data_IF_831635662042
#
_entry.id   IF_831635662042
#
_cell.length_a   1.000
_cell.length_b   1.000
_cell.length_c   1.000
_cell.angle_alpha   90.00
_cell.angle_beta   90.00
_cell.angle_gamma   90.00
#
_symmetry.space_group_name_H-M   'P 1'
#
loop_
_entity.id
_entity.type
_entity.pdbx_description
1 polymer ?
#
# COMPACT_ATOMS: atom_id res chain seq x y z
N UNK A 1 -15.20 -24.04 -5.22
CA UNK A 1 -15.20 -23.07 -4.49
C UNK A 1 -13.70 -22.78 -3.54
N UNK A 2 -13.48 -21.38 -3.05
CA UNK A 2 -12.55 -21.50 -2.53
C UNK A 2 -13.50 -21.12 -1.02
N UNK A 3 -12.76 -22.07 0.14
CA UNK A 3 -13.70 -21.51 1.89
C UNK A 3 -13.95 -20.56 1.85
N UNK A 4 -14.99 -19.91 1.87
CA UNK A 4 -15.19 -18.59 2.40
C UNK A 4 -14.80 -18.51 4.02
N UNK A 5 -13.84 -17.91 4.82
CA UNK A 5 -13.07 -17.65 6.06
C UNK A 5 -13.71 -16.88 6.55
N UNK A 6 -14.11 -16.39 7.78
CA UNK A 6 -14.21 -15.03 8.61
C UNK A 6 -13.11 -14.70 9.62
N UNK A 7 -12.70 -13.68 9.37
CA UNK A 7 -11.26 -13.23 10.09
C UNK A 7 -11.80 -11.61 10.80
N UNK A 8 -12.18 -11.70 11.95
CA UNK A 8 -11.63 -9.61 12.54
C UNK A 8 -13.41 -9.54 11.91
N UNK A 9 -14.59 -10.35 12.29
CA UNK A 9 -15.84 -9.99 11.65
C UNK A 9 -16.02 -9.75 10.25
N UNK A 10 -15.16 -10.31 9.17
CA UNK A 10 -15.10 -9.97 7.78
C UNK A 10 -15.26 -11.46 7.17
N UNK A 11 -16.20 -11.88 6.17
CA UNK A 11 -15.57 -13.01 5.12
C UNK A 11 -15.08 -12.07 4.13
N UNK A 12 -14.29 -13.54 3.43
CA UNK A 12 -13.03 -13.45 2.55
C UNK A 12 -14.30 -12.83 1.40
N UNK A 13 -15.22 -12.89 0.59
CA UNK A 13 -15.82 -11.83 0.29
C UNK A 13 -16.31 -10.22 0.04
N UNK A 14 -16.72 -10.45 1.68
CA UNK A 14 -16.75 -8.55 1.94
C UNK A 14 -15.57 -7.76 1.67
N UNK A 15 -14.32 -8.44 2.19
CA UNK A 15 -12.82 -8.27 1.87
C UNK A 15 -12.57 -8.01 0.82
N UNK A 16 -12.62 -8.84 -0.91
CA UNK A 16 -12.60 -8.87 -1.70
C UNK A 16 -13.70 -7.43 -1.99
N UNK A 17 -15.02 -7.24 -1.86
CA UNK A 17 -15.77 -6.22 -2.37
C UNK A 17 -14.49 -4.84 -2.38
N UNK A 18 -14.46 -4.40 -0.82
CA UNK A 18 -13.79 -3.49 -0.51
C UNK A 18 -12.53 -3.41 -0.62
N UNK A 19 -11.64 -4.35 -0.87
CA UNK A 19 -9.78 -4.06 -1.48
C UNK A 19 -9.63 -3.42 -2.33
N UNK A 20 -10.66 -2.39 -3.04
CA UNK A 20 -10.23 -1.44 -4.06
C UNK A 20 -9.92 -0.56 -3.65
N UNK A 21 -11.20 0.41 -2.50
CA UNK A 21 -11.17 1.52 -1.65
C UNK A 21 -9.98 1.31 -0.56
N UNK A 22 -10.01 -0.08 -0.11
CA UNK A 22 -8.96 0.05 0.92
C UNK A 22 -7.58 0.36 -0.23
N UNK A 23 -7.24 0.22 -0.93
CA UNK A 23 -5.63 0.33 -1.89
C UNK A 23 -5.51 1.54 -2.07
N UNK A 24 -7.01 2.61 -2.58
CA UNK A 24 -7.15 3.84 -3.02
C UNK A 24 -6.95 4.38 -1.54
N UNK A 25 -7.64 4.01 -0.37
CA UNK A 25 -7.23 4.82 1.26
C UNK A 25 -8.51 5.31 1.60
N UNK A 26 -9.35 4.84 0.54
CA UNK A 26 -10.99 5.64 0.70
C UNK A 26 -11.95 5.24 1.59
N UNK A 27 -11.17 4.26 2.29
CA UNK A 27 -12.04 2.93 3.18
C UNK A 27 -12.08 3.95 4.82
N UNK A 28 -13.01 4.18 5.45
CA UNK A 28 -13.11 4.62 6.90
C UNK A 28 -12.21 3.93 7.72
N UNK A 29 -11.74 4.90 8.86
CA UNK A 29 -10.23 3.90 9.39
C UNK A 29 -10.69 2.73 10.46
N UNK A 30 -12.16 2.59 10.87
CA UNK A 30 -12.66 1.16 11.04
C UNK A 30 -12.72 -0.13 10.55
N UNK A 31 -12.93 0.31 9.02
CA UNK A 31 -13.55 -0.89 8.00
C UNK A 31 -11.95 -1.10 7.58
N UNK A 32 -11.06 0.03 7.65
CA UNK A 32 -10.19 -0.25 7.30
C UNK A 32 -8.85 -1.42 8.02
N UNK A 33 -9.34 -0.90 9.24
CA UNK A 33 -8.33 -1.67 10.30
C UNK A 33 -9.03 -3.11 10.51
N UNK A 34 -10.76 -3.52 10.06
CA UNK A 34 -11.04 -4.77 9.90
C UNK A 34 -10.26 -5.43 8.73
N UNK A 35 -10.59 -4.87 7.65
CA UNK A 35 -9.99 -5.65 6.15
C UNK A 35 -8.31 -5.62 6.73
N UNK A 36 -7.63 -4.96 7.12
CA UNK A 36 -6.26 -5.15 7.15
C UNK A 36 -5.91 -6.16 8.54
N UNK A 37 -6.85 -6.57 9.38
CA UNK A 37 -6.52 -7.74 10.00
C UNK A 37 -6.91 -9.48 9.62
N UNK A 38 -7.87 -9.11 8.40
CA UNK A 38 -8.72 -10.23 7.79
C UNK A 38 -7.49 -10.62 6.79
N UNK A 39 -6.82 -9.31 6.41
CA UNK A 39 -5.53 -9.85 5.39
C UNK A 39 -4.45 -10.56 6.16
N UNK A 40 -4.28 -10.24 7.47
CA UNK A 40 -3.32 -10.54 8.20
C UNK A 40 -3.54 -11.98 8.51
N UNK A 41 -4.66 -12.35 8.80
CA UNK A 41 -5.00 -13.78 9.26
C UNK A 41 -6.09 -14.81 8.40
N UNK A 42 -5.61 -14.24 7.10
CA UNK A 42 -6.37 -15.24 5.90
C UNK A 42 -5.66 -15.10 4.72
N UNK A 43 -4.94 -16.36 4.76
CA UNK A 43 -3.42 -16.29 3.77
C UNK A 43 -4.15 -16.50 2.38
N UNK A 44 -5.15 -16.37 2.06
CA UNK A 44 -6.11 -16.53 0.54
C UNK A 44 -5.96 -15.24 0.27
N UNK A 45 -6.80 -14.25 1.34
CA UNK A 45 -6.74 -12.62 0.79
C UNK A 45 -5.42 -11.79 1.05
N UNK A 46 -4.59 -12.25 1.60
CA UNK A 46 -3.53 -12.11 1.99
C UNK A 46 -2.66 -12.15 0.14
N UNK A 47 -2.57 -13.11 -0.46
CA UNK A 47 -2.31 -13.13 -1.41
C UNK A 47 -2.71 -12.87 -2.60
N UNK A 48 -4.11 -13.31 -2.57
CA UNK A 48 -4.93 -11.91 -3.71
C UNK A 48 -4.57 -11.12 -3.64
N UNK A 49 -4.29 -9.97 -2.10
CA UNK A 49 -4.72 -8.76 -1.96
C UNK A 49 -3.20 -8.42 -2.26
N UNK A 50 -2.20 -8.78 -1.97
CA UNK A 50 -0.64 -8.64 -2.57
C UNK A 50 -0.41 -8.72 -3.99
N UNK A 51 -0.96 -9.27 -5.19
CA UNK A 51 -1.12 -9.48 -6.02
C UNK A 51 -2.02 -8.36 -7.28
N UNK A 52 -3.08 -8.23 -6.08
CA UNK A 52 -3.73 -6.62 -6.53
C UNK A 52 -3.25 -5.52 -6.09
N UNK A 53 -2.07 -5.22 -5.12
CA UNK A 53 -1.85 -4.09 -4.84
C UNK A 53 -0.81 -4.03 -6.11
N UNK A 54 0.20 -5.41 -6.09
CA UNK A 54 1.24 -4.83 -7.28
C UNK A 54 0.47 -4.18 -8.55
N UNK A 55 -0.32 -4.93 -8.87
CA UNK A 55 -1.15 -4.60 -10.39
C UNK A 55 -1.51 -3.02 -9.99
N UNK A 56 -2.20 -2.56 -9.60
CA UNK A 56 -2.54 -1.17 -9.31
C UNK A 56 -1.47 -0.56 -8.74
N UNK A 57 -0.49 -0.99 -8.00
CA UNK A 57 0.55 0.18 -8.04
C UNK A 57 1.71 0.00 -9.32
N UNK A 58 1.58 -0.78 -9.88
CA UNK A 58 2.43 -0.58 -11.61
C UNK A 58 1.38 0.07 -12.39
N UNK A 59 0.15 0.28 -12.16
CA UNK A 59 -0.56 1.05 -13.20
C UNK A 59 -0.50 2.27 -12.76
N UNK A 60 -0.59 2.55 -11.19
CA UNK A 60 0.23 3.95 -10.79
C UNK A 60 0.78 4.65 -11.21
N UNK A 61 1.85 3.86 -10.64
CA UNK A 61 3.15 4.19 -11.19
C UNK A 61 3.60 4.88 -12.79
N UNK A 62 2.89 3.73 -13.86
CA UNK A 62 2.88 3.57 -14.96
C UNK A 62 1.61 5.26 -15.62
N UNK A 63 0.96 5.24 -15.33
CA UNK A 63 -0.28 6.19 -15.42
C UNK A 63 -0.08 7.65 -14.80
N UNK A 64 0.79 7.64 -13.80
CA UNK A 64 1.30 8.76 -13.41
C UNK A 64 1.98 9.85 -13.89
N UNK A 65 1.44 11.15 -14.17
CA UNK A 65 2.07 12.00 -15.00
C UNK A 65 2.73 13.16 -13.27
N UNK A 66 4.22 13.03 -13.07
CA UNK A 66 3.86 13.50 -11.71
C UNK A 66 4.16 15.34 -11.86
N UNK A 67 3.37 15.99 -11.85
CA UNK A 67 3.67 17.55 -11.33
C UNK A 67 5.12 17.89 -11.04
N UNK A 68 5.94 18.74 -11.76
CA UNK A 68 7.59 19.04 -11.60
C UNK A 68 6.84 19.77 -10.41
N UNK A 69 8.01 19.31 -9.43
CA UNK A 69 8.16 19.74 -8.12
C UNK A 69 8.62 21.58 -8.52
N UNK A 70 8.29 22.04 -8.09
CA UNK A 70 9.06 24.02 -7.42
C UNK A 70 10.20 23.36 -7.51
N UNK A 71 11.49 24.31 -8.27
CA UNK A 71 12.51 24.03 -8.24
C UNK A 71 13.00 24.52 -6.85
N UNK A 72 12.55 25.15 -6.20
CA UNK A 72 13.41 25.69 -4.92
C UNK A 72 13.39 24.66 -3.81
N UNK A 73 11.95 24.40 -3.58
CA UNK A 73 11.11 23.20 -3.11
C UNK A 73 12.45 21.85 -3.56
N UNK A 74 12.41 21.41 -4.69
CA UNK A 74 13.33 20.41 -5.15
C UNK A 74 15.17 20.69 -4.91
N UNK A 75 15.16 21.76 -4.93
CA UNK A 75 16.95 22.43 -4.52
C UNK A 75 16.98 21.87 -2.64
N UNK A 76 16.39 22.37 -2.17
CA UNK A 76 15.99 22.46 -0.59
C UNK A 76 15.84 20.84 -0.32
N UNK A 77 15.47 20.56 -0.74
CA UNK A 77 14.54 18.76 -0.45
C UNK A 77 16.23 18.03 -0.93
N UNK A 78 16.61 17.96 -1.92
CA UNK A 78 18.11 17.57 -2.41
C UNK A 78 19.01 17.86 -1.27
N UNK A 79 19.42 18.92 -0.89
CA UNK A 79 20.34 19.12 0.39
C UNK A 79 20.07 18.71 1.37
N UNK A 80 19.00 18.31 1.78
CA UNK A 80 18.43 17.91 3.35
C UNK A 80 18.93 16.44 3.47
N UNK A 81 18.49 15.58 2.08
CA UNK A 81 19.18 14.51 1.70
C UNK A 81 20.26 14.19 1.66
N UNK A 82 20.89 15.40 1.39
CA UNK A 82 22.72 15.20 1.55
C UNK A 82 23.02 15.01 2.50
N UNK A 83 22.17 15.76 3.77
CA UNK A 83 22.75 15.46 5.00
C UNK A 83 22.68 14.28 5.67
N UNK A 84 22.52 14.85 7.11
CA UNK A 84 22.48 13.82 8.30
C UNK A 84 21.31 12.39 7.90
N UNK A 85 19.96 12.97 7.22
CA UNK A 85 19.14 11.96 7.27
C UNK A 85 19.50 11.10 5.71
N UNK A 86 20.28 11.34 5.08
CA UNK A 86 20.36 10.51 3.55
C UNK A 86 21.53 9.34 3.91
N UNK A 87 22.28 9.80 5.03
CA UNK A 87 23.16 8.83 5.21
C UNK A 87 22.97 7.53 5.86
N UNK A 88 21.82 7.57 6.67
CA UNK A 88 21.51 6.67 7.25
C UNK A 88 20.31 5.23 6.62
N UNK A 89 20.72 5.32 5.38
CA UNK A 89 19.57 4.78 4.17
C UNK A 89 20.33 3.47 3.31
N UNK A 90 21.52 3.25 3.61
CA UNK A 90 22.06 2.28 2.76
C UNK A 90 22.41 0.78 3.56
N UNK A 91 21.24 -0.19 4.51
CA UNK A 91 22.55 -1.43 4.87
C UNK A 91 23.29 -1.71 3.80
N UNK A 92 24.59 -2.31 3.78
CA UNK A 92 25.87 -2.69 3.48
C UNK A 92 25.09 -3.97 2.58
N UNK A 93 25.51 -4.46 1.13
CA UNK A 93 25.59 -6.09 1.21
C UNK A 93 26.08 -6.83 1.74
N UNK A 94 25.91 -7.60 2.27
CA UNK A 94 26.55 -9.34 2.19
C UNK A 94 26.65 -10.11 1.49
#
# INVERSE_FOLDING_TARGET
MLPEREVAGLRCGEVLERLGDFLDGELPPDEATRVQAHLRGCTVCERFGGAMAEVVGGLRRALREPEPLDPDVASRLRERLRGPLGSAGNPTPV
#
